data_IF_457818012920
#
_entry.id   IF_457818012920
#
_cell.length_a   1.000
_cell.length_b   1.000
_cell.length_c   1.000
_cell.angle_alpha   90.00
_cell.angle_beta   90.00
_cell.angle_gamma   90.00
#
_symmetry.space_group_name_H-M   'P 1'
#
loop_
_entity.id
_entity.type
_entity.pdbx_description
1 polymer ?
#
# COMPACT_ATOMS: atom_id res chain seq x y z
N UNK A 1 48.08 11.57 -25.33
CA UNK A 1 46.79 11.89 -24.53
C UNK A 1 46.09 11.57 -25.90
N UNK A 2 44.88 10.81 -25.21
CA UNK A 2 43.29 11.06 -25.97
C UNK A 2 42.98 11.21 -24.68
N UNK A 3 42.06 12.39 -24.87
CA UNK A 3 40.75 12.11 -23.71
C UNK A 3 39.92 11.20 -23.61
N UNK A 4 39.43 11.55 -21.97
CA UNK A 4 38.49 10.06 -21.71
C UNK A 4 37.61 10.55 -21.60
N UNK A 5 36.00 10.63 -22.85
CA UNK A 5 34.91 10.97 -22.35
C UNK A 5 33.88 10.10 -21.22
N UNK A 6 34.05 10.81 -19.86
CA UNK A 6 33.13 10.60 -19.32
C UNK A 6 31.93 10.33 -19.47
N UNK A 7 31.45 9.78 -19.93
CA UNK A 7 29.73 9.77 -20.10
C UNK A 7 29.03 8.91 -18.63
N UNK A 8 28.75 9.95 -18.06
CA UNK A 8 28.20 9.88 -16.63
C UNK A 8 26.49 9.92 -17.35
N UNK A 9 26.15 8.82 -16.84
CA UNK A 9 24.52 8.52 -16.96
C UNK A 9 23.56 9.99 -16.34
N UNK A 10 23.38 10.83 -16.99
CA UNK A 10 22.57 12.06 -16.11
C UNK A 10 21.40 11.88 -15.67
N UNK A 11 21.15 10.91 -14.41
CA UNK A 11 19.72 10.18 -14.38
C UNK A 11 19.30 11.46 -14.29
N UNK A 12 18.06 11.88 -15.46
CA UNK A 12 17.26 12.42 -15.05
C UNK A 12 16.22 12.51 -13.63
N UNK A 13 16.79 13.17 -12.88
CA UNK A 13 15.37 13.19 -11.81
C UNK A 13 14.30 13.45 -12.32
N UNK A 14 13.65 12.40 -11.80
CA UNK A 14 12.32 12.67 -11.74
C UNK A 14 11.92 13.95 -11.07
N UNK A 15 11.23 14.61 -11.60
CA UNK A 15 10.79 15.23 -10.23
C UNK A 15 9.95 15.00 -9.47
N UNK A 16 10.09 15.04 -8.23
CA UNK A 16 9.12 13.73 -7.36
C UNK A 16 7.57 14.81 -7.75
N UNK A 17 6.95 14.08 -8.02
CA UNK A 17 5.40 14.15 -8.29
C UNK A 17 4.78 14.10 -6.89
N UNK A 18 4.78 15.55 -6.12
CA UNK A 18 4.37 15.58 -4.92
C UNK A 18 2.96 16.11 -4.82
N UNK A 19 2.60 14.01 -4.63
CA UNK A 19 1.25 13.75 -4.13
C UNK A 19 0.49 14.52 -3.62
N UNK A 20 1.12 15.70 -2.97
CA UNK A 20 0.64 17.08 -1.79
C UNK A 20 -0.04 17.69 -2.66
N UNK A 21 0.08 17.88 -3.79
CA UNK A 21 -0.87 18.57 -4.82
C UNK A 21 -2.16 18.47 -5.40
N UNK A 22 -2.37 17.12 -5.78
CA UNK A 22 -3.51 16.60 -5.95
C UNK A 22 -4.85 16.03 -4.98
N UNK A 23 -5.80 16.56 -4.99
CA UNK A 23 -6.59 16.12 -3.70
C UNK A 23 -7.57 14.88 -3.83
N UNK A 24 -7.37 14.07 -4.96
CA UNK A 24 -8.03 13.05 -5.39
C UNK A 24 -7.10 11.79 -4.88
N UNK A 25 -5.46 11.75 -4.62
CA UNK A 25 -4.80 11.15 -4.46
C UNK A 25 -4.80 10.76 -3.07
N UNK A 26 -5.00 11.92 -2.27
CA UNK A 26 -5.34 12.36 -0.96
C UNK A 26 -6.53 11.60 -0.48
N UNK A 27 -7.52 12.07 -1.23
CA UNK A 27 -8.83 11.44 -1.07
C UNK A 27 -8.31 9.83 -0.88
N UNK A 28 -7.76 9.19 -2.46
CA UNK A 28 -7.66 7.41 -2.06
C UNK A 28 -6.89 6.98 -0.59
N UNK A 29 -5.70 7.43 -0.74
CA UNK A 29 -4.97 7.66 0.67
C UNK A 29 -5.73 7.55 1.81
N UNK A 30 -6.77 8.19 1.91
CA UNK A 30 -7.24 8.61 3.29
C UNK A 30 -8.60 7.63 3.20
N UNK A 31 -9.01 7.58 2.31
CA UNK A 31 -10.14 6.35 2.10
C UNK A 31 -9.44 5.20 2.40
N UNK A 32 -8.00 4.30 2.36
CA UNK A 32 -7.96 3.15 2.15
C UNK A 32 -7.29 3.33 3.59
N UNK A 33 -6.53 4.24 4.10
CA UNK A 33 -6.09 4.18 5.44
C UNK A 33 -7.79 4.06 6.20
N UNK A 34 -8.97 4.45 6.33
CA UNK A 34 -10.31 4.19 6.89
C UNK A 34 -10.59 3.11 7.12
N UNK A 35 -9.89 2.36 5.43
CA UNK A 35 -10.59 0.82 5.56
C UNK A 35 -9.52 -0.21 6.39
N UNK A 36 -7.88 0.06 6.54
CA UNK A 36 -7.15 -0.06 7.35
C UNK A 36 -7.73 0.07 8.64
N UNK A 37 -7.84 0.94 9.43
CA UNK A 37 -9.07 1.61 10.57
C UNK A 37 -9.97 0.60 10.90
N UNK A 38 -10.81 0.70 9.89
CA UNK A 38 -12.26 -0.31 9.90
C UNK A 38 -11.35 -1.72 10.70
N UNK A 39 -10.67 -2.49 9.48
CA UNK A 39 -10.14 -3.76 9.99
C UNK A 39 -9.62 -3.67 11.62
N UNK A 40 -8.46 -2.60 11.81
CA UNK A 40 -7.82 -2.73 12.99
C UNK A 40 -8.56 -2.47 14.29
N UNK A 41 -10.10 -2.22 14.04
CA UNK A 41 -10.85 -1.95 15.32
C UNK A 41 -11.76 -3.36 15.35
N UNK A 42 -12.02 -4.11 14.13
CA UNK A 42 -12.23 -5.46 14.41
C UNK A 42 -11.67 -6.22 15.36
N UNK A 43 -10.44 -6.28 15.45
CA UNK A 43 -9.83 -7.14 16.33
C UNK A 43 -9.97 -7.11 17.70
N UNK A 44 -10.25 -7.27 18.59
CA UNK A 44 -10.26 -8.17 19.27
C UNK A 44 -9.52 -7.46 20.40
N UNK A 45 -9.40 -6.14 21.43
CA UNK A 45 -9.15 -5.85 22.37
C UNK A 45 -8.11 -5.08 21.74
N UNK A 46 -7.95 -4.48 20.59
CA UNK A 46 -7.17 -3.90 19.77
C UNK A 46 -7.46 -2.65 19.94
N UNK A 47 -6.30 -1.65 19.86
CA UNK A 47 -6.56 -0.05 19.94
C UNK A 47 -5.65 0.22 18.22
N UNK A 48 -6.19 1.58 17.87
CA UNK A 48 -5.34 1.99 16.42
C UNK A 48 -4.13 2.33 16.28
N UNK A 49 -3.45 2.96 17.86
CA UNK A 49 -2.04 2.99 18.30
C UNK A 49 -1.77 1.71 18.78
N UNK A 50 -2.13 0.65 19.02
CA UNK A 50 -1.29 -0.70 19.04
C UNK A 50 -0.80 -1.19 17.80
N UNK A 51 0.19 -1.48 18.60
CA UNK A 51 0.94 -2.29 17.17
C UNK A 51 0.52 -3.60 17.07
N UNK A 52 0.28 -4.35 15.60
CA UNK A 52 -0.01 -5.63 15.35
C UNK A 52 0.72 -6.45 15.27
N UNK A 53 0.56 -7.88 15.27
CA UNK A 53 1.38 -8.98 15.02
C UNK A 53 0.89 -9.97 13.79
N UNK A 54 1.95 -10.25 13.30
CA UNK A 54 1.68 -11.10 11.87
C UNK A 54 2.55 -12.41 12.51
N UNK A 55 1.62 -13.58 12.79
CA UNK A 55 2.50 -14.94 12.91
C UNK A 55 3.80 -15.32 11.71
N UNK A 56 4.34 -15.54 12.46
CA UNK A 56 6.21 -15.65 11.36
C UNK A 56 5.59 -17.16 10.43
N UNK A 57 6.30 -17.26 9.35
CA UNK A 57 5.94 -18.50 8.83
C UNK A 57 6.85 -19.74 9.80
N UNK A 58 6.35 -20.77 9.94
CA UNK A 58 6.93 -21.96 10.93
C UNK A 58 8.55 -22.05 10.44
N UNK A 59 9.05 -21.71 9.75
CA UNK A 59 10.93 -21.75 9.68
C UNK A 59 11.29 -20.30 10.49
N UNK A 60 10.94 -19.59 10.45
CA UNK A 60 10.91 -18.50 11.04
C UNK A 60 10.55 -18.01 12.18
N UNK A 61 9.56 -18.70 12.50
CA UNK A 61 8.93 -19.34 14.14
C UNK A 61 10.40 -19.99 15.00
N UNK A 62 10.70 -20.94 14.25
CA UNK A 62 11.41 -21.71 15.33
C UNK A 62 13.28 -21.24 15.03
N UNK A 63 13.30 -20.67 14.24
CA UNK A 63 15.22 -20.07 13.85
C UNK A 63 15.28 -18.57 13.90
N UNK A 64 14.24 -17.86 13.62
CA UNK A 64 14.35 -16.30 13.45
C UNK A 64 15.32 -16.13 12.07
N UNK A 65 14.75 -17.28 11.05
CA UNK A 65 15.51 -17.05 9.68
C UNK A 65 14.87 -17.93 8.55
N UNK A 66 14.61 -17.33 7.59
CA UNK A 66 14.14 -18.42 6.18
C UNK A 66 15.18 -19.30 6.00
N UNK A 67 16.37 -19.25 6.09
CA UNK A 67 17.38 -19.96 5.89
C UNK A 67 17.37 -21.56 5.96
N UNK A 68 18.24 -22.46 5.04
CA UNK A 68 17.66 -23.78 5.49
C UNK A 68 18.72 -24.41 6.41
N UNK A 69 19.78 -23.80 6.72
CA UNK A 69 20.71 -23.51 8.00
C UNK A 69 21.37 -21.96 8.99
N UNK A 70 20.07 -21.52 9.32
CA UNK A 70 20.25 -20.34 10.42
C UNK A 70 21.50 -20.60 11.43
N UNK A 71 21.83 -21.52 11.33
CA UNK A 71 23.16 -22.02 12.74
C UNK A 71 24.43 -22.37 12.01
N UNK A 72 24.43 -22.19 10.66
CA UNK A 72 25.39 -22.64 9.98
C UNK A 72 25.86 -21.36 9.11
N UNK A 73 26.96 -21.19 8.73
CA UNK A 73 28.48 -21.33 9.95
C UNK A 73 28.44 -20.91 11.28
N UNK A 74 27.11 -19.97 11.77
CA UNK A 74 27.03 -19.28 13.04
C UNK A 74 25.30 -18.84 12.91
N UNK A 75 25.10 -18.90 14.37
CA UNK A 75 23.42 -18.79 14.49
C UNK A 75 23.39 -17.47 13.57
N UNK A 76 22.26 -17.44 13.18
CA UNK A 76 22.04 -15.73 12.51
C UNK A 76 20.64 -15.63 12.19
N UNK A 77 20.09 -14.42 12.55
CA UNK A 77 18.83 -14.07 12.03
C UNK A 77 18.37 -13.65 10.91
N UNK A 78 17.27 -13.12 10.45
CA UNK A 78 16.92 -12.46 8.46
C UNK A 78 18.09 -11.13 8.60
N UNK A 79 18.16 -10.22 9.91
CA UNK A 79 18.98 -9.62 9.56
C UNK A 79 20.26 -9.74 9.37
N UNK A 80 20.83 -10.82 9.76
CA UNK A 80 21.93 -11.16 9.77
C UNK A 80 22.75 -12.05 8.70
N UNK A 81 21.21 -12.52 7.95
CA UNK A 81 21.54 -13.61 7.13
C UNK A 81 22.42 -13.41 5.79
N UNK A 82 23.62 -14.28 5.72
CA UNK A 82 24.25 -14.45 4.53
C UNK A 82 23.56 -14.32 3.22
N UNK A 83 22.12 -15.61 3.14
CA UNK A 83 21.75 -15.82 2.10
C UNK A 83 19.93 -14.86 2.17
N UNK A 84 20.73 -13.35 2.42
CA UNK A 84 19.25 -12.85 2.36
C UNK A 84 18.11 -12.75 0.89
N UNK A 85 17.37 -13.40 0.94
CA UNK A 85 16.41 -13.34 -0.41
C UNK A 85 14.84 -13.26 0.62
N UNK A 86 14.57 -12.08 -0.12
CA UNK A 86 12.79 -12.05 0.47
C UNK A 86 12.18 -12.60 0.44
N UNK A 87 11.43 -13.16 1.47
CA UNK A 87 11.02 -14.22 1.95
C UNK A 87 9.06 -13.67 2.67
N UNK A 88 8.37 -13.95 2.40
CA UNK A 88 7.06 -13.78 2.50
C UNK A 88 7.11 -13.47 4.54
N UNK A 89 6.95 -12.83 5.28
CA UNK A 89 7.14 -12.36 6.59
C UNK A 89 5.70 -12.95 7.02
N UNK A 90 4.45 -13.32 6.71
CA UNK A 90 3.36 -14.15 6.91
C UNK A 90 2.94 -15.37 6.46
N UNK A 91 2.73 -16.39 7.18
CA UNK A 91 2.47 -17.66 7.18
C UNK A 91 1.16 -17.32 6.38
N UNK A 92 0.69 -18.31 4.97
CA UNK A 92 -0.80 -18.17 4.92
C UNK A 92 -2.09 -18.39 5.56
N UNK A 93 -1.78 -18.51 6.71
CA UNK A 93 -3.21 -18.96 7.76
C UNK A 93 -2.82 -17.64 8.52
N UNK A 94 -1.89 -16.70 8.74
CA UNK A 94 -1.66 -15.66 9.58
C UNK A 94 -2.98 -14.76 9.86
N UNK A 95 -3.35 -14.46 11.13
CA UNK A 95 -4.05 -14.01 11.47
C UNK A 95 -3.79 -12.70 12.52
N UNK A 96 -4.31 -11.38 12.35
CA UNK A 96 -3.47 -10.59 12.80
C UNK A 96 -4.07 -10.65 14.34
N UNK A 97 -2.76 -10.11 15.10
CA UNK A 97 -3.21 -9.90 16.53
C UNK A 97 -2.99 -8.78 17.54
N UNK A 98 -2.88 -8.35 18.46
CA UNK A 98 -2.60 -7.25 19.05
C UNK A 98 -1.17 -7.69 19.70
N UNK A 99 -0.09 -6.31 19.41
CA UNK A 99 1.04 -6.96 19.73
C UNK A 99 1.34 -6.43 21.34
N UNK A 100 1.86 -7.12 22.18
CA UNK A 100 2.34 -6.40 23.56
C UNK A 100 3.76 -5.86 24.12
N UNK A 101 4.65 -5.67 22.65
CA UNK A 101 5.55 -4.80 22.22
C UNK A 101 5.15 -3.18 23.04
N UNK A 102 5.85 -2.51 23.37
CA UNK A 102 6.08 -1.22 23.39
C UNK A 102 6.24 -0.18 22.05
N UNK A 103 7.01 -1.00 21.35
CA UNK A 103 7.98 -0.27 20.49
C UNK A 103 8.23 -1.22 19.19
N UNK A 104 8.51 -1.00 18.28
CA UNK A 104 8.92 -1.47 17.31
C UNK A 104 10.63 -2.12 17.73
N UNK A 105 11.54 -1.73 18.35
CA UNK A 105 12.75 -1.84 18.45
C UNK A 105 13.41 -3.20 18.36
N UNK A 106 12.82 -4.06 18.58
CA UNK A 106 13.29 -5.63 18.95
C UNK A 106 13.35 -6.31 18.19
N UNK A 107 13.62 -7.63 17.73
CA UNK A 107 13.48 -8.58 16.73
C UNK A 107 11.93 -8.66 16.39
N UNK A 108 11.34 -8.54 16.80
CA UNK A 108 9.70 -7.65 16.68
C UNK A 108 9.42 -7.05 15.43
N UNK A 109 10.10 -5.99 14.72
CA UNK A 109 9.87 -5.07 13.79
C UNK A 109 9.58 -5.78 12.61
N UNK A 110 9.99 -7.04 12.51
CA UNK A 110 9.52 -7.64 11.17
C UNK A 110 8.44 -7.95 10.92
N UNK A 111 7.44 -8.63 12.54
CA UNK A 111 6.36 -9.48 12.30
C UNK A 111 5.46 -8.05 13.27
N UNK A 112 6.28 -7.30 14.18
CA UNK A 112 5.47 -6.78 15.17
C UNK A 112 5.61 -5.04 14.21
N UNK A 113 4.28 -4.83 13.87
CA UNK A 113 4.12 -2.98 13.23
C UNK A 113 3.25 -1.81 13.39
N UNK A 114 3.41 -1.07 13.45
CA UNK A 114 2.03 0.04 13.18
C UNK A 114 1.76 -0.10 11.83
N UNK A 115 0.47 -0.25 12.33
CA UNK A 115 -0.67 -0.58 11.19
C UNK A 115 -0.71 1.01 10.59
N UNK A 116 -0.86 1.92 10.86
CA UNK A 116 -1.34 3.02 10.24
C UNK A 116 0.49 3.54 9.44
N UNK A 117 1.30 3.53 9.99
CA UNK A 117 2.59 3.44 9.12
C UNK A 117 3.02 3.00 8.17
N UNK A 118 2.81 1.55 8.43
CA UNK A 118 2.79 0.55 7.36
C UNK A 118 2.16 0.88 6.23
N UNK A 119 0.89 1.09 6.24
CA UNK A 119 -0.21 1.15 5.05
C UNK A 119 -0.08 2.76 4.79
N UNK A 120 0.12 3.40 5.25
CA UNK A 120 0.70 5.04 5.04
C UNK A 120 1.67 5.07 4.09
N UNK A 121 2.99 4.42 4.43
CA UNK A 121 4.51 4.64 3.83
C UNK A 121 4.58 3.66 2.72
N UNK A 122 3.49 2.76 2.61
CA UNK A 122 3.22 1.63 1.39
C UNK A 122 2.83 2.24 0.26
N UNK A 123 1.40 2.57 0.48
CA UNK A 123 0.35 3.79 -0.16
C UNK A 123 0.60 4.78 -0.61
N UNK A 124 1.21 5.84 0.24
CA UNK A 124 1.93 6.79 -0.18
C UNK A 124 3.40 6.34 -1.54
N UNK A 125 3.94 5.30 -1.51
CA UNK A 125 4.33 5.05 -2.59
C UNK A 125 3.92 4.24 -4.04
N UNK A 126 2.91 3.61 -3.37
CA UNK A 126 2.09 2.75 -4.67
C UNK A 126 1.55 3.94 -5.59
N UNK A 127 1.17 5.18 -4.96
CA UNK A 127 0.55 6.08 -5.61
C UNK A 127 1.21 6.85 -6.41
N UNK A 128 2.77 6.62 -6.16
CA UNK A 128 3.71 7.52 -7.21
C UNK A 128 4.03 6.85 -8.47
N UNK A 129 3.35 5.46 -8.50
CA UNK A 129 3.57 4.11 -9.36
C UNK A 129 2.66 4.91 -10.81
N UNK A 130 2.88 5.08 -12.37
CA UNK A 130 2.51 5.29 -13.10
C UNK A 130 1.87 4.42 -13.68
N UNK A 131 0.80 4.60 -15.14
CA UNK A 131 0.35 3.74 -16.04
C UNK A 131 -0.40 3.04 -15.12
N UNK A 132 -1.38 2.14 -16.16
CA UNK A 132 -2.42 1.85 -15.96
C UNK A 132 -1.92 0.65 -15.29
N UNK A 133 -2.79 -1.06 -14.74
CA UNK A 133 -2.43 -2.18 -14.66
C UNK A 133 -1.82 -2.84 -15.24
N UNK A 134 -1.12 -4.17 -15.14
CA UNK A 134 -0.43 -5.38 -16.13
C UNK A 134 -2.05 -5.85 -16.60
N UNK A 135 -2.93 -6.14 -15.59
CA UNK A 135 -4.04 -7.07 -16.29
C UNK A 135 -4.96 -5.50 -16.37
N UNK A 136 -5.38 -5.27 -17.25
CA UNK A 136 -6.39 -4.27 -17.42
C UNK A 136 -7.85 -4.75 -16.60
N UNK A 137 -9.34 -4.31 -16.11
CA UNK A 137 -9.87 -4.71 -15.45
C UNK A 137 -11.16 -5.09 -16.42
N UNK A 138 -11.89 -5.29 -16.48
CA UNK A 138 -13.05 -6.00 -17.57
C UNK A 138 -13.52 -4.55 -18.17
N UNK A 139 -13.82 -4.78 -19.44
CA UNK A 139 -14.97 -3.81 -20.40
C UNK A 139 -16.31 -2.60 -19.51
N UNK A 140 -17.09 -3.72 -18.62
CA UNK A 140 -18.03 -3.41 -17.82
C UNK A 140 -17.62 -2.81 -16.51
N UNK A 141 -16.51 -3.16 -15.76
CA UNK A 141 -16.01 -2.50 -15.15
C UNK A 141 -15.05 -1.64 -14.93
N UNK A 142 -14.50 -1.02 -16.04
CA UNK A 142 -14.16 0.04 -16.55
C UNK A 142 -15.40 1.05 -16.69
N UNK A 143 -16.23 0.94 -17.50
CA UNK A 143 -17.23 1.39 -17.62
C UNK A 143 -17.79 1.78 -16.80
N UNK A 144 -18.13 1.27 -15.48
CA UNK A 144 -18.82 1.52 -14.07
C UNK A 144 -17.66 2.56 -13.61
N UNK A 145 -16.23 2.54 -13.63
CA UNK A 145 -15.33 3.39 -13.11
C UNK A 145 -15.48 4.62 -13.54
N UNK A 146 -15.05 4.55 -15.18
CA UNK A 146 -15.37 6.02 -15.49
C UNK A 146 -16.79 7.17 -15.22
N UNK A 147 -17.74 6.29 -15.23
CA UNK A 147 -18.85 6.60 -14.68
C UNK A 147 -18.78 7.25 -13.12
N UNK A 148 -18.30 6.34 -12.65
CA UNK A 148 -18.21 6.97 -11.29
C UNK A 148 -17.36 8.24 -11.24
N UNK A 149 -16.14 7.97 -11.57
CA UNK A 149 -15.17 9.31 -11.84
C UNK A 149 -15.47 10.34 -12.17
N UNK A 150 -16.61 10.45 -13.83
CA UNK A 150 -17.54 11.54 -13.90
C UNK A 150 -18.14 12.27 -12.78
N UNK A 151 -18.86 11.29 -12.20
CA UNK A 151 -19.66 12.04 -11.35
C UNK A 151 -18.98 11.96 -9.45
N UNK A 152 -17.89 11.63 -9.57
CA UNK A 152 -16.78 12.08 -8.74
C UNK A 152 -16.22 13.76 -8.73
N UNK A 153 -15.84 13.72 -9.91
CA UNK A 153 -15.60 15.66 -10.32
C UNK A 153 -16.73 16.21 -10.52
N UNK A 154 -17.67 15.73 -10.96
CA UNK A 154 -19.24 16.60 -10.95
C UNK A 154 -19.41 17.32 -9.58
N UNK A 155 -19.50 16.23 -8.55
CA UNK A 155 -19.57 16.07 -7.28
C UNK A 155 -18.47 17.18 -6.41
N UNK A 156 -17.42 16.61 -6.70
CA UNK A 156 -16.24 17.85 -5.87
C UNK A 156 -16.28 19.01 -6.32
N UNK A 157 -16.90 20.02 -5.73
CA UNK A 157 -17.35 21.55 -6.18
C UNK A 157 -15.80 22.30 -5.58
N UNK A 158 -14.78 21.35 -5.03
CA UNK A 158 -13.74 22.37 -4.82
C UNK A 158 -12.19 22.26 -6.24
N UNK A 159 -12.56 20.86 -7.01
CA UNK A 159 -11.44 20.95 -7.76
C UNK A 159 -11.67 20.89 -8.85
N UNK A 160 -11.47 21.80 -10.25
CA UNK A 160 -11.92 22.18 -11.55
C UNK A 160 -11.80 20.15 -11.66
N UNK A 161 -13.07 20.54 -13.03
CA UNK A 161 -12.66 18.94 -13.76
C UNK A 161 -11.54 19.18 -14.34
N UNK A 162 -11.05 17.85 -14.30
CA UNK A 162 -9.78 17.74 -15.03
C UNK A 162 -9.94 17.66 -16.17
N UNK A 163 -8.91 17.64 -17.24
CA UNK A 163 -8.41 17.59 -18.52
C UNK A 163 -8.38 16.18 -18.72
N UNK A 164 -9.03 16.00 -19.76
CA UNK A 164 -9.10 14.25 -20.39
C UNK A 164 -7.37 13.24 -20.01
N UNK A 165 -6.56 13.86 -20.19
CA UNK A 165 -4.84 13.36 -19.37
C UNK A 165 -4.84 13.39 -18.18
N UNK A 166 -5.79 13.63 -17.21
CA UNK A 166 -5.49 13.89 -15.92
C UNK A 166 -6.76 12.99 -15.65
N UNK A 167 -7.49 12.72 -16.18
CA UNK A 167 -8.88 11.94 -15.95
C UNK A 167 -7.98 10.62 -16.13
N UNK A 168 -8.08 10.29 -17.20
CA UNK A 168 -7.13 9.17 -17.50
C UNK A 168 -6.18 8.62 -16.61
N UNK A 169 -5.34 9.59 -16.10
CA UNK A 169 -4.55 8.72 -15.25
C UNK A 169 -5.42 8.67 -13.67
N UNK A 170 -6.35 9.39 -13.32
CA UNK A 170 -7.02 8.88 -12.20
C UNK A 170 -7.65 7.42 -12.37
N UNK A 171 -8.46 7.32 -13.43
CA UNK A 171 -9.10 5.89 -14.05
C UNK A 171 -7.99 4.97 -14.07
N UNK A 172 -6.91 5.14 -14.36
CA UNK A 172 -5.52 4.43 -14.61
C UNK A 172 -5.06 3.99 -12.95
N UNK A 173 -5.35 5.08 -12.22
CA UNK A 173 -4.67 5.05 -10.54
C UNK A 173 -6.02 3.86 -9.71
N UNK A 174 -7.02 4.02 -10.09
CA UNK A 174 -8.37 3.41 -9.84
C UNK A 174 -8.40 1.86 -9.90
N UNK A 175 -8.02 2.06 -11.57
CA UNK A 175 -7.79 0.64 -11.91
C UNK A 175 -6.84 -0.25 -11.32
N UNK A 176 -5.43 0.07 -11.29
CA UNK A 176 -4.72 -0.66 -10.58
C UNK A 176 -4.95 -0.81 -8.93
N UNK A 177 -5.48 0.31 -8.33
CA UNK A 177 -6.27 -0.31 -6.78
C UNK A 177 -6.91 -1.35 -6.72
N UNK A 178 -8.12 -1.44 -7.66
CA UNK A 178 -9.08 -2.82 -7.74
C UNK A 178 -8.17 -4.05 -8.41
N UNK A 179 -6.73 -3.70 -9.20
CA UNK A 179 -6.00 -4.85 -9.43
C UNK A 179 -5.34 -5.49 -8.86
N UNK A 180 -4.12 -4.33 -8.70
CA UNK A 180 -2.93 -4.71 -7.77
C UNK A 180 -2.72 -4.97 -6.25
N UNK A 181 -3.81 -4.48 -5.48
CA UNK A 181 -4.07 -4.06 -4.07
C UNK A 181 -4.86 -5.72 -4.21
N UNK A 182 -5.37 -6.64 -5.09
CA UNK A 182 -5.95 -7.85 -4.73
C UNK A 182 -5.22 -8.54 -5.32
N UNK A 183 -3.79 -8.57 -5.53
CA UNK A 183 -2.83 -9.19 -6.09
C UNK A 183 -2.07 -9.93 -5.08
N UNK A 184 -1.37 -10.88 -4.93
CA UNK A 184 -0.10 -10.91 -3.65
C UNK A 184 0.67 -9.88 -3.47
N UNK A 185 0.77 -9.17 -2.86
CA UNK A 185 1.69 -8.20 -2.49
C UNK A 185 3.11 -8.36 -3.09
N UNK A 186 3.51 -7.04 -4.16
CA UNK A 186 4.39 -6.82 -5.28
C UNK A 186 5.63 -7.21 -4.54
N UNK A 187 6.58 -8.93 -4.94
CA UNK A 187 7.42 -9.21 -4.30
C UNK A 187 8.82 -8.46 -5.07
N UNK A 188 9.72 -7.21 -5.08
CA UNK A 188 10.20 -6.39 -5.82
C UNK A 188 11.39 -5.62 -4.71
N UNK A 189 12.51 -5.77 -5.96
CA UNK A 189 13.53 -4.36 -5.72
C UNK A 189 13.12 -2.87 -6.09
N UNK A 190 11.93 -2.66 -6.36
CA UNK A 190 11.22 -1.43 -6.69
C UNK A 190 10.53 -1.11 -5.19
N UNK A 191 10.20 -1.83 -4.21
CA UNK A 191 9.60 -1.26 -2.81
C UNK A 191 10.76 -0.88 -1.79
N UNK A 192 10.58 0.33 -1.69
CA UNK A 192 11.73 1.20 -0.17
C UNK A 192 11.08 0.00 0.78
N UNK A 193 10.18 -0.62 1.08
CA UNK A 193 9.86 -1.44 1.94
C UNK A 193 8.89 -2.84 1.43
N UNK A 194 9.16 -3.75 1.05
CA UNK A 194 8.21 -5.28 1.17
C UNK A 194 7.65 -5.55 1.75
N UNK A 195 8.05 -5.14 3.30
CA UNK A 195 7.36 -6.53 4.20
C UNK A 195 5.81 -4.97 4.75
N UNK A 196 6.03 -3.60 4.09
CA UNK A 196 4.94 -2.36 4.25
C UNK A 196 3.65 -3.05 3.63
N UNK A 197 3.91 -3.69 2.48
CA UNK A 197 3.36 -4.07 1.10
C UNK A 197 2.96 -5.35 1.28
N UNK A 198 3.18 -6.62 2.54
CA UNK A 198 2.57 -7.54 2.56
C UNK A 198 1.75 -7.06 3.73
N UNK A 199 2.12 -5.96 5.12
CA UNK A 199 1.17 -5.91 5.63
C UNK A 199 0.06 -4.97 5.69
N UNK A 200 0.19 -4.23 4.35
CA UNK A 200 -1.15 -3.69 4.08
C UNK A 200 -1.79 -4.51 3.44
N UNK A 201 -1.30 -5.14 2.76
CA UNK A 201 -2.51 -5.88 1.92
C UNK A 201 -3.29 -7.01 2.50
N UNK A 202 -2.45 -8.04 3.99
CA UNK A 202 -2.94 -8.48 4.67
C UNK A 202 -4.23 -7.42 5.20
N UNK A 203 -4.12 -6.27 5.74
CA UNK A 203 -4.70 -5.61 6.36
C UNK A 203 -5.99 -5.05 5.55
N UNK A 204 -5.64 -4.73 4.63
CA UNK A 204 -6.78 -4.57 3.31
C UNK A 204 -7.63 -5.62 3.02
N UNK A 205 -6.90 -7.11 3.29
CA UNK A 205 -8.12 -8.55 3.49
C UNK A 205 -8.46 -8.74 1.66
N UNK A 206 -8.19 -7.89 1.00
CA UNK A 206 -9.00 -7.57 -0.59
C UNK A 206 -8.74 -9.03 -1.52
N UNK A 207 -7.49 -10.03 -1.31
CA UNK A 207 -7.12 -10.50 -1.78
C UNK A 207 -7.92 -11.69 -2.92
N UNK A 208 -9.23 -12.37 -1.47
CA UNK A 208 -10.29 -12.94 -1.63
C UNK A 208 -11.64 -12.36 -1.67
N UNK A 209 -11.88 -11.06 -1.96
CA UNK A 209 -13.10 -10.44 -2.31
C UNK A 209 -13.42 -10.42 -3.56
N UNK A 210 -14.47 -10.12 -3.96
CA UNK A 210 -15.26 -9.96 -5.56
C UNK A 210 -14.44 -8.45 -5.68
N UNK A 211 -14.53 -7.90 -6.66
CA UNK A 211 -14.08 -7.05 -7.35
C UNK A 211 -15.33 -5.89 -6.87
N UNK A 212 -16.65 -6.43 -7.33
CA UNK A 212 -17.51 -5.08 -6.79
C UNK A 212 -17.24 -5.17 -5.48
N UNK A 213 -16.99 -5.82 -4.45
CA UNK A 213 -17.57 -5.50 -2.93
C UNK A 213 -16.00 -4.57 -2.73
N UNK A 214 -15.06 -4.68 -3.09
CA UNK A 214 -13.95 -3.68 -3.16
C UNK A 214 -14.36 -2.30 -3.76
N UNK A 215 -15.02 -2.43 -4.72
CA UNK A 215 -15.51 -0.96 -5.37
C UNK A 215 -16.32 -0.51 -4.19
N UNK A 216 -17.52 -1.35 -4.10
CA UNK A 216 -19.04 -0.73 -3.12
C UNK A 216 -17.97 0.13 -1.46
N UNK A 217 -16.69 -0.57 -1.24
CA UNK A 217 -16.06 -0.07 0.01
C UNK A 217 -15.10 0.92 -0.49
N UNK A 218 -14.71 0.93 -1.23
CA UNK A 218 -13.37 2.50 -1.49
C UNK A 218 -13.97 3.36 -1.72
N UNK A 219 -15.02 3.11 -3.07
CA UNK A 219 -15.22 4.54 -4.18
C UNK A 219 -16.14 6.18 -3.38
N UNK A 220 -17.33 5.13 -2.26
CA UNK A 220 -18.04 5.74 -1.42
C UNK A 220 -17.32 6.64 -0.04
N UNK A 221 -16.26 5.95 0.21
CA UNK A 221 -14.98 6.16 0.89
C UNK A 221 -14.24 7.82 0.47
N UNK A 222 -14.37 7.74 -0.96
CA UNK A 222 -13.39 8.52 -1.39
C UNK A 222 -14.00 9.54 -1.76
N UNK A 223 -15.59 9.26 -2.10
CA UNK A 223 -16.78 10.78 -1.73
C UNK A 223 -16.84 11.07 -0.71
N UNK A 224 -16.63 10.45 0.42
CA UNK A 224 -17.02 11.19 1.98
C UNK A 224 -15.74 11.97 2.31
N UNK A 225 -14.56 11.48 1.65
CA UNK A 225 -13.30 12.35 1.89
C UNK A 225 -13.22 13.51 0.74
N UNK A 226 -13.83 13.32 -0.15
CA UNK A 226 -13.68 14.49 -0.85
C UNK A 226 -14.95 15.42 -0.58
N UNK A 227 -16.23 15.17 0.38
CA UNK A 227 -16.91 16.06 1.06
C UNK A 227 -16.44 17.10 1.74
N UNK A 228 -16.07 15.92 3.03
CA UNK A 228 -15.30 16.27 4.19
C UNK A 228 -14.13 17.31 4.09
N UNK A 229 -13.47 17.17 3.03
CA UNK A 229 -12.38 17.94 2.67
C UNK A 229 -13.12 19.44 2.19
N UNK A 230 -14.03 19.34 1.09
CA UNK A 230 -14.67 20.63 0.82
C UNK A 230 -15.56 21.40 1.87
N UNK A 231 -16.01 20.70 2.86
CA UNK A 231 -16.30 21.63 4.64
C UNK A 231 -15.97 22.42 4.69
N UNK A 232 -14.74 21.69 4.99
CA UNK A 232 -13.45 22.24 5.78
C UNK A 232 -12.98 24.03 4.91
N UNK A 233 -13.05 23.30 3.20
CA UNK A 233 -12.54 25.00 2.85
C UNK A 233 -13.61 25.92 2.93
N UNK A 234 -14.82 25.50 3.22
CA UNK A 234 -16.10 26.31 2.68
C UNK A 234 -16.29 27.52 4.68
N UNK A 235 -15.97 26.49 5.34
CA UNK A 235 -15.85 26.54 6.97
C UNK A 235 -14.53 27.96 7.29
N UNK A 236 -13.56 28.61 6.58
CA UNK A 236 -12.76 29.10 6.56
C UNK A 236 -13.25 30.55 5.95
#
# INVERSE_FOLDING_TARGET
MPLSLSITPRSKKAEPFSIAKTTFYHDILHSLLQIIEARVLEIPNNSPYQLLNLRPPPPMDKTGCWCKRPSVPYRHTWKSCPNKVPRAITAETSILKPCSHKSTEEIGHLFCFQPFQAAGDYFAWFLQIPGPPPSPLSAQDMERLKTWLGDYYFNDRTSPVPEDALATKHLDLLSRCFVELRQPPPRSDRCGGWYDAERAHMMLDWEHKPLSECMDILLPLMEYAARERSRRFQGC
#
